data_IF_803507613909
#
_entry.id   IF_803507613909
#
_cell.length_a   1.000
_cell.length_b   1.000
_cell.length_c   1.000
_cell.angle_alpha   90.00
_cell.angle_beta   90.00
_cell.angle_gamma   90.00
#
_symmetry.space_group_name_H-M   'P 1'
#
loop_
_entity.id
_entity.type
_entity.pdbx_description
1 polymer ?
#
# COMPACT_ATOMS: atom_id res chain seq x y z
N UNK A 1 -11.98 -22.95 -35.12
CA UNK A 1 -12.10 -24.34 -34.04
C UNK A 1 -12.04 -23.86 -32.30
N UNK A 2 -12.86 -23.56 -31.53
CA UNK A 2 -13.38 -23.47 -30.82
C UNK A 2 -12.27 -24.12 -29.51
N UNK A 3 -11.19 -23.69 -29.01
CA UNK A 3 -10.55 -24.26 -27.85
C UNK A 3 -11.39 -25.46 -26.90
N UNK A 4 -11.44 -26.46 -27.33
CA UNK A 4 -11.98 -27.26 -25.68
C UNK A 4 -11.60 -27.44 -24.76
N UNK A 5 -11.97 -26.71 -23.79
CA UNK A 5 -11.53 -26.99 -22.55
C UNK A 5 -11.20 -28.00 -22.19
N UNK A 6 -10.03 -28.63 -21.68
CA UNK A 6 -9.66 -30.14 -20.99
C UNK A 6 -10.33 -29.79 -20.02
N UNK A 7 -11.28 -31.11 -19.44
CA UNK A 7 -11.79 -31.58 -18.59
C UNK A 7 -11.31 -31.96 -17.21
N UNK A 8 -10.21 -31.73 -17.07
CA UNK A 8 -9.56 -31.60 -15.80
C UNK A 8 -9.36 -30.87 -14.74
N UNK A 9 -11.21 -31.69 -14.09
CA UNK A 9 -11.32 -30.79 -12.66
C UNK A 9 -10.53 -31.50 -11.57
N UNK A 10 -9.43 -32.28 -12.03
CA UNK A 10 -9.02 -32.96 -10.83
C UNK A 10 -7.42 -32.06 -10.77
N UNK A 11 -7.33 -30.80 -10.19
CA UNK A 11 -5.64 -30.44 -10.05
C UNK A 11 -4.82 -30.85 -9.56
N UNK A 12 -4.69 -32.33 -8.76
CA UNK A 12 -3.54 -32.83 -9.05
C UNK A 12 -3.10 -33.40 -9.95
N UNK A 13 -4.12 -34.35 -11.00
CA UNK A 13 -3.39 -34.25 -12.18
C UNK A 13 -2.88 -33.04 -12.62
N UNK A 14 -3.35 -32.16 -13.41
CA UNK A 14 -3.32 -30.85 -13.67
C UNK A 14 -1.54 -30.18 -13.09
N UNK A 15 -1.20 -30.64 -11.94
CA UNK A 15 0.67 -30.23 -11.91
C UNK A 15 0.74 -31.13 -11.88
N UNK A 16 0.40 -32.45 -11.72
CA UNK A 16 1.40 -33.81 -12.40
C UNK A 16 2.04 -33.38 -13.94
N UNK A 17 0.96 -33.12 -14.18
CA UNK A 17 1.25 -33.67 -16.05
C UNK A 17 2.44 -31.87 -16.71
N UNK A 18 1.82 -30.99 -15.99
CA UNK A 18 2.08 -29.60 -16.75
C UNK A 18 3.55 -29.27 -15.84
N UNK A 19 4.28 -29.59 -14.82
CA UNK A 19 5.28 -29.12 -13.99
C UNK A 19 5.89 -30.31 -13.47
N UNK A 20 7.34 -29.50 -13.37
CA UNK A 20 8.24 -30.69 -12.94
C UNK A 20 9.12 -30.07 -11.23
N UNK A 21 8.81 -30.30 -10.09
CA UNK A 21 9.30 -30.23 -9.18
C UNK A 21 10.48 -30.00 -9.19
N UNK A 22 11.06 -28.47 -8.17
CA UNK A 22 12.34 -28.75 -8.38
C UNK A 22 12.75 -28.20 -6.89
N UNK A 23 13.70 -29.35 -6.09
CA UNK A 23 13.76 -28.93 -4.79
C UNK A 23 15.15 -27.56 -4.95
N UNK A 24 14.80 -26.72 -3.78
CA UNK A 24 15.11 -25.87 -3.83
C UNK A 24 16.27 -25.92 -2.06
N UNK A 25 17.35 -25.09 -1.95
CA UNK A 25 18.08 -25.21 -0.36
C UNK A 25 17.97 -26.77 0.62
N UNK A 26 18.11 -27.48 -0.30
CA UNK A 26 17.97 -29.03 0.20
C UNK A 26 16.56 -29.57 1.01
N UNK A 27 15.47 -28.47 0.38
CA UNK A 27 13.90 -28.60 0.74
C UNK A 27 13.58 -27.76 2.94
N UNK A 28 14.84 -26.97 2.73
CA UNK A 28 14.78 -26.10 3.82
C UNK A 28 14.39 -24.42 3.60
N UNK A 29 13.66 -24.06 4.16
CA UNK A 29 13.29 -22.68 4.07
C UNK A 29 12.17 -22.04 5.21
N UNK A 30 12.45 -20.93 5.49
CA UNK A 30 11.63 -20.04 6.16
C UNK A 30 10.17 -19.85 5.44
N UNK A 31 9.46 -20.39 6.41
CA UNK A 31 7.63 -20.04 5.95
C UNK A 31 7.31 -18.79 7.04
N UNK A 32 6.82 -17.53 6.02
CA UNK A 32 5.85 -16.50 7.22
C UNK A 32 4.95 -16.29 6.48
N UNK A 33 3.98 -15.42 7.47
CA UNK A 33 2.56 -15.73 6.55
C UNK A 33 2.69 -14.12 6.83
N UNK A 34 1.61 -13.73 5.54
CA UNK A 34 1.33 -12.25 5.25
C UNK A 34 -0.32 -12.36 5.17
N UNK A 35 -1.17 -11.45 5.70
CA UNK A 35 -2.35 -11.52 5.59
C UNK A 35 -3.11 -9.98 5.17
N UNK A 36 -3.74 -9.88 4.83
CA UNK A 36 -4.57 -8.51 4.32
C UNK A 36 -5.81 -7.82 5.81
N UNK A 37 -5.50 -7.02 6.44
CA UNK A 37 -5.99 -6.26 7.39
C UNK A 37 -7.22 -5.91 7.09
N UNK A 38 -8.00 -5.78 8.06
CA UNK A 38 -9.44 -5.62 7.90
C UNK A 38 -10.07 -4.55 9.02
N UNK A 39 -9.89 -3.12 8.45
CA UNK A 39 -10.16 -1.87 9.47
C UNK A 39 -11.37 -1.20 9.52
N UNK A 40 -11.89 -0.56 10.69
CA UNK A 40 -12.83 0.45 10.44
C UNK A 40 -12.44 1.85 9.87
N UNK A 41 -13.44 2.06 8.70
CA UNK A 41 -13.47 2.94 7.99
C UNK A 41 -14.80 3.93 7.89
N UNK A 42 -14.47 5.62 7.76
CA UNK A 42 -15.13 6.77 7.86
C UNK A 42 -14.84 7.44 6.78
N UNK A 43 -16.23 8.13 6.41
CA UNK A 43 -16.53 8.87 5.38
C UNK A 43 -15.47 10.67 5.64
N UNK A 44 -15.75 10.76 7.24
CA UNK A 44 -15.44 12.12 7.44
C UNK A 44 -14.29 12.15 8.94
N UNK A 45 -13.92 13.07 9.26
CA UNK A 45 -13.36 13.34 10.14
C UNK A 45 -14.05 12.86 11.55
N UNK A 46 -13.47 12.33 12.31
CA UNK A 46 -14.18 12.09 14.01
C UNK A 46 -13.06 12.14 14.92
N UNK A 47 -13.31 12.64 15.92
CA UNK A 47 -12.45 12.31 16.72
C UNK A 47 -11.94 11.38 17.30
N UNK A 48 -10.29 11.30 17.62
CA UNK A 48 -9.79 9.77 17.40
C UNK A 48 -9.36 9.15 16.02
N UNK A 49 -10.00 9.55 14.79
CA UNK A 49 -9.61 9.19 13.46
C UNK A 49 -8.83 9.88 12.98
N UNK A 50 -7.80 9.00 12.20
CA UNK A 50 -6.82 9.18 11.24
C UNK A 50 -6.94 9.39 9.66
N UNK A 51 -6.27 10.35 9.47
CA UNK A 51 -6.44 10.38 8.03
C UNK A 51 -5.88 9.23 7.07
N UNK A 52 -6.66 9.07 6.15
CA UNK A 52 -6.07 7.68 4.60
C UNK A 52 -5.69 9.04 3.73
N UNK A 53 -4.24 9.32 3.41
CA UNK A 53 -4.40 10.18 2.74
C UNK A 53 -3.82 9.12 1.51
N UNK A 54 -4.10 10.02 0.21
CA UNK A 54 -3.76 9.75 -1.28
C UNK A 54 -2.18 10.65 -1.40
N UNK A 55 -1.35 10.18 -2.65
CA UNK A 55 0.17 10.80 -3.00
C UNK A 55 -0.22 11.63 -3.53
N UNK A 56 0.37 13.33 -2.42
CA UNK A 56 0.59 14.62 -2.67
C UNK A 56 1.21 14.46 -4.52
N UNK A 57 0.23 15.59 -5.26
CA UNK A 57 0.91 15.52 -6.36
C UNK A 57 2.35 16.19 -6.63
N UNK A 58 2.62 16.74 -5.64
CA UNK A 58 4.08 17.37 -5.63
C UNK A 58 5.27 16.80 -5.12
N UNK A 59 4.77 15.63 -4.56
CA UNK A 59 5.48 14.21 -4.58
C UNK A 59 5.81 13.47 -5.75
N UNK A 60 7.63 14.01 -5.22
CA UNK A 60 8.13 13.31 -6.51
C UNK A 60 9.40 12.11 -6.30
N UNK A 61 9.82 11.44 -7.15
CA UNK A 61 10.81 10.32 -7.18
C UNK A 61 12.14 11.29 -7.74
N UNK A 62 13.12 10.94 -7.46
CA UNK A 62 14.70 11.89 -7.65
C UNK A 62 15.46 10.48 -7.33
N UNK A 63 15.79 9.81 -8.90
CA UNK A 63 16.98 9.26 -9.13
C UNK A 63 18.18 9.98 -8.96
N UNK A 64 18.91 9.76 -8.21
CA UNK A 64 20.42 10.31 -8.05
C UNK A 64 21.27 9.77 -9.49
N UNK A 65 20.77 8.78 -9.70
CA UNK A 65 22.06 8.06 -10.53
C UNK A 65 21.89 8.93 -11.88
N UNK A 66 20.61 9.86 -11.90
CA UNK A 66 20.38 10.35 -13.63
C UNK A 66 21.30 11.74 -13.18
N UNK A 67 21.90 12.08 -11.87
CA UNK A 67 22.59 13.25 -12.20
C UNK A 67 24.46 12.68 -11.40
N UNK A 68 24.73 11.48 -11.89
CA UNK A 68 26.09 11.01 -11.89
C UNK A 68 26.47 10.71 -10.25
N UNK A 69 25.05 10.92 -9.35
CA UNK A 69 25.02 11.04 -7.89
C UNK A 69 25.18 9.22 -6.98
N UNK A 70 26.50 8.91 -6.67
CA UNK A 70 26.22 7.64 -5.73
C UNK A 70 24.91 7.37 -4.90
N UNK A 71 24.02 6.76 -5.14
CA UNK A 71 23.16 6.39 -4.08
C UNK A 71 21.82 5.77 -4.61
N UNK A 72 20.82 5.86 -4.12
CA UNK A 72 19.06 5.26 -5.15
C UNK A 72 18.29 6.10 -5.06
N UNK A 73 16.72 5.73 -5.50
CA UNK A 73 16.12 6.78 -5.62
C UNK A 73 15.57 7.68 -4.13
N UNK A 74 15.87 9.12 -3.85
CA UNK A 74 14.84 9.52 -2.98
C UNK A 74 13.77 9.91 -3.31
N UNK A 75 12.96 10.58 -2.26
CA UNK A 75 11.26 11.00 -2.28
C UNK A 75 11.67 12.44 -1.80
N UNK A 76 10.83 13.10 -2.39
CA UNK A 76 10.71 14.60 -1.58
C UNK A 76 9.30 15.13 -2.53
N UNK A 77 9.21 16.51 -1.85
CA UNK A 77 8.08 17.47 -2.00
C UNK A 77 8.76 18.68 -3.02
N UNK A 78 8.16 18.93 -3.88
CA UNK A 78 8.30 20.04 -4.91
C UNK A 78 7.88 21.37 -4.19
N UNK A 79 8.41 22.13 -3.96
CA UNK A 79 7.73 23.45 -3.35
C UNK A 79 8.50 24.78 -3.70
N UNK A 80 7.73 25.13 -4.73
CA UNK A 80 8.37 26.19 -5.54
C UNK A 80 9.42 25.89 -6.59
N UNK A 81 10.55 25.97 -6.77
CA UNK A 81 11.87 25.79 -7.42
C UNK A 81 12.76 24.59 -6.50
N UNK A 82 12.90 24.20 -5.33
CA UNK A 82 13.17 23.27 -4.61
C UNK A 82 12.43 21.85 -4.43
N UNK A 83 13.19 20.51 -4.01
CA UNK A 83 12.71 19.78 -3.71
C UNK A 83 13.13 19.74 -1.81
N UNK A 84 12.24 19.29 -1.27
CA UNK A 84 12.31 19.31 -0.02
C UNK A 84 11.97 18.26 0.57
N UNK A 85 12.01 17.71 1.93
CA UNK A 85 12.08 16.30 2.55
C UNK A 85 10.08 16.89 3.05
N UNK A 86 9.65 15.24 2.69
CA UNK A 86 8.21 15.29 2.95
C UNK A 86 8.14 15.34 4.52
N UNK A 87 7.01 15.72 5.09
CA UNK A 87 7.06 15.64 6.48
C UNK A 87 6.95 14.46 7.37
N UNK A 88 7.49 14.14 8.31
CA UNK A 88 7.09 12.84 9.40
C UNK A 88 6.14 12.37 9.64
N UNK A 89 5.90 11.63 10.04
CA UNK A 89 4.41 11.21 10.55
C UNK A 89 3.69 11.27 11.65
N UNK A 90 4.59 12.21 12.29
CA UNK A 90 3.85 12.55 13.67
C UNK A 90 2.84 13.96 12.74
N UNK A 91 4.09 14.85 11.98
CA UNK A 91 3.65 16.33 11.19
C UNK A 91 2.63 15.80 10.68
N UNK A 92 2.31 15.32 9.85
CA UNK A 92 1.23 14.14 8.77
C UNK A 92 0.01 14.25 9.84
N UNK A 93 0.20 13.89 10.93
CA UNK A 93 -1.44 13.44 12.04
C UNK A 93 -1.32 14.30 12.68
N UNK A 94 -0.48 15.74 12.66
CA UNK A 94 -1.28 16.95 13.16
C UNK A 94 -1.48 18.02 12.21
N UNK A 95 -1.33 17.35 11.13
CA UNK A 95 -2.45 17.98 9.89
C UNK A 95 -1.52 18.81 9.04
N UNK A 96 -0.40 18.41 8.61
CA UNK A 96 0.48 18.79 7.81
C UNK A 96 0.12 18.84 6.31
N UNK A 97 -0.35 18.11 5.96
CA UNK A 97 -1.58 18.25 4.72
C UNK A 97 -2.94 18.69 4.59
N UNK A 98 -3.43 18.92 5.72
CA UNK A 98 -4.80 19.19 6.39
C UNK A 98 -5.45 19.90 5.27
N UNK A 99 -6.87 20.25 4.98
CA UNK A 99 -7.38 20.83 4.07
C UNK A 99 -7.20 21.00 2.39
N UNK A 100 -6.11 19.74 2.05
CA UNK A 100 -5.64 19.67 0.63
C UNK A 100 -6.58 18.95 -0.53
N UNK A 101 -7.58 18.35 0.31
CA UNK A 101 -8.06 17.22 -0.23
C UNK A 101 -7.32 16.14 -0.79
N UNK A 102 -6.59 15.54 0.49
CA UNK A 102 -5.98 14.47 0.03
C UNK A 102 -6.25 13.24 0.77
N UNK A 103 -7.74 13.30 1.67
CA UNK A 103 -8.07 12.24 2.27
C UNK A 103 -9.16 11.69 1.47
N UNK A 104 -8.60 10.14 1.58
CA UNK A 104 -9.67 9.19 0.41
C UNK A 104 -10.50 8.92 1.35
N UNK A 105 -9.89 8.77 2.91
CA UNK A 105 -10.92 7.98 3.95
C UNK A 105 -10.69 8.37 5.45
N UNK A 106 -11.09 7.63 6.39
CA UNK A 106 -10.53 8.17 7.63
C UNK A 106 -10.56 6.76 8.51
N UNK A 107 -9.85 6.45 8.38
CA UNK A 107 -9.65 5.05 9.79
C UNK A 107 -9.91 5.12 11.45
N UNK A 108 -10.75 4.48 11.93
CA UNK A 108 -11.53 4.59 12.83
C UNK A 108 -10.55 4.68 14.06
N UNK A 109 -9.72 4.13 14.05
CA UNK A 109 -8.03 3.84 15.14
C UNK A 109 -6.99 3.85 13.79
N UNK A 110 -6.00 4.74 14.63
CA UNK A 110 -4.83 5.30 14.36
C UNK A 110 -4.01 4.01 14.40
N UNK A 111 -3.81 3.25 15.37
CA UNK A 111 -3.45 1.55 15.58
C UNK A 111 -3.38 0.73 14.18
N UNK A 112 -4.85 1.21 14.30
CA UNK A 112 -4.94 -0.18 13.01
C UNK A 112 -4.77 0.21 11.41
N UNK A 113 -4.84 1.99 11.34
CA UNK A 113 -4.20 2.07 10.34
C UNK A 113 -2.82 2.30 10.25
N UNK A 114 -1.89 2.32 11.25
CA UNK A 114 -0.18 2.03 11.51
C UNK A 114 -0.45 0.51 10.93
N UNK A 115 -1.12 -0.83 11.86
CA UNK A 115 -0.40 -2.08 11.09
C UNK A 115 -1.12 -2.33 9.27
N UNK A 116 -2.50 -1.60 8.88
CA UNK A 116 -2.49 -1.57 7.89
C UNK A 116 -1.41 -0.87 6.75
N UNK A 117 -0.41 0.38 7.31
CA UNK A 117 0.65 0.81 7.32
C UNK A 117 1.63 -0.42 6.45
N UNK A 118 1.72 -0.55 7.78
CA UNK A 118 3.20 -1.98 8.07
C UNK A 118 2.90 -3.07 6.83
N UNK A 119 1.36 -3.26 6.81
CA UNK A 119 1.36 -4.65 5.38
C UNK A 119 1.57 -3.72 4.19
N UNK A 120 0.99 -2.90 4.20
CA UNK A 120 0.95 -2.01 2.71
C UNK A 120 -0.11 -2.04 2.04
N UNK A 121 -1.12 -3.29 2.25
CA UNK A 121 -2.62 -3.02 1.76
C UNK A 121 -2.83 -3.33 2.81
N UNK A 122 -4.77 -3.55 2.93
CA UNK A 122 -5.74 -3.65 3.49
C UNK A 122 -7.16 -3.34 3.32
N UNK A 123 -8.32 -3.67 3.89
CA UNK A 123 -9.57 -3.64 3.37
C UNK A 123 -10.27 -2.83 4.48
N UNK A 124 -11.39 -1.06 4.41
CA UNK A 124 -11.46 -0.46 5.09
C UNK A 124 -13.42 -1.05 5.04
N UNK A 125 -13.73 -1.66 6.38
CA UNK A 125 -15.30 -1.71 6.45
C UNK A 125 -15.61 -0.07 6.49
N UNK A 126 -16.76 0.23 5.69
CA UNK A 126 -17.26 1.13 5.93
C UNK A 126 -18.58 1.61 6.36
N UNK A 127 -19.03 2.76 7.15
CA UNK A 127 -20.45 2.55 8.07
C UNK A 127 -21.47 2.27 6.74
N UNK A 128 -21.67 2.03 5.73
CA UNK A 128 -22.96 2.06 4.85
C UNK A 128 -22.50 0.44 4.48
N UNK A 129 -21.46 -0.10 4.76
CA UNK A 129 -21.31 -1.38 4.60
C UNK A 129 -20.62 -1.75 3.23
N UNK A 130 -20.02 -1.00 3.08
CA UNK A 130 -19.04 -0.90 1.38
C UNK A 130 -17.58 -1.28 2.11
N UNK A 131 -17.13 -2.21 1.58
CA UNK A 131 -15.88 -2.43 1.68
C UNK A 131 -15.09 -2.10 0.66
N UNK A 132 -14.08 -1.27 1.32
CA UNK A 132 -12.58 -0.17 -0.01
C UNK A 132 -11.35 -0.90 0.29
N UNK A 133 -11.17 -1.34 -0.92
CA UNK A 133 -9.53 -1.88 -0.76
C UNK A 133 -9.11 -0.81 -0.57
N UNK A 134 -7.51 -0.70 0.33
CA UNK A 134 -6.70 -0.13 0.34
C UNK A 134 -5.23 -0.51 0.35
N UNK A 135 -4.30 0.35 -0.82
CA UNK A 135 -3.07 -0.05 -1.21
C UNK A 135 -1.86 1.10 -1.15
N UNK A 136 -0.37 0.61 -0.68
CA UNK A 136 0.10 1.37 -0.87
C UNK A 136 0.74 1.89 -2.48
N UNK A 137 0.73 3.91 -2.43
CA UNK A 137 0.70 4.33 -3.78
C UNK A 137 2.31 4.52 -3.59
N UNK A 138 2.55 4.98 -2.33
CA UNK A 138 3.89 5.87 -1.93
C UNK A 138 4.71 5.74 -0.46
N UNK A 139 5.64 5.83 -0.47
CA UNK A 139 6.17 5.82 0.93
C UNK A 139 7.70 6.64 1.02
N UNK A 140 7.88 7.25 1.96
CA UNK A 140 9.31 7.95 3.10
C UNK A 140 9.72 7.02 3.90
N UNK A 141 10.72 7.40 4.32
CA UNK A 141 10.70 6.84 5.54
C UNK A 141 10.23 7.44 6.53
N UNK A 142 9.53 7.90 6.53
CA UNK A 142 8.07 8.55 7.69
C UNK A 142 7.12 8.79 7.13
N UNK A 143 6.30 8.54 6.03
CA UNK A 143 5.27 8.61 5.65
C UNK A 143 4.31 7.18 4.69
N UNK A 144 3.46 7.00 4.82
CA UNK A 144 2.99 6.20 3.86
C UNK A 144 1.74 6.79 2.91
N UNK A 145 1.46 6.80 1.76
CA UNK A 145 0.37 7.29 1.42
C UNK A 145 -0.14 6.33 0.27
N UNK A 146 -1.44 5.88 0.46
CA UNK A 146 -2.11 4.87 -0.37
C UNK A 146 -3.19 5.43 -1.18
N UNK A 147 -3.91 4.15 -1.88
CA UNK A 147 -4.76 4.87 -2.55
C UNK A 147 -6.25 3.81 -2.12
N UNK A 148 -7.37 4.28 -2.26
CA UNK A 148 -8.48 3.30 -2.28
C UNK A 148 -9.84 3.38 -2.91
N UNK A 149 -9.90 2.08 -3.30
CA UNK A 149 -10.96 1.55 -4.22
C UNK A 149 -12.12 1.10 -3.63
N UNK A 150 -13.45 1.51 -3.48
CA UNK A 150 -14.98 1.44 -3.53
C UNK A 150 -15.65 1.16 -4.84
#
# INVERSE_FOLDING_TARGET
>A
AAACADPETDPTTFFARHFSPIVLNDGKGLATGYFEPEIAGLYAAAPGAAPVLSRPPELVDLNLKDWGISGGTIRGLVKGNRVVRAPDRAAIERGAFAGRGLELAWAADPVDLFFLQIQGSGRMAMPDGKICASAMTARTAMAMWQSASC
#
